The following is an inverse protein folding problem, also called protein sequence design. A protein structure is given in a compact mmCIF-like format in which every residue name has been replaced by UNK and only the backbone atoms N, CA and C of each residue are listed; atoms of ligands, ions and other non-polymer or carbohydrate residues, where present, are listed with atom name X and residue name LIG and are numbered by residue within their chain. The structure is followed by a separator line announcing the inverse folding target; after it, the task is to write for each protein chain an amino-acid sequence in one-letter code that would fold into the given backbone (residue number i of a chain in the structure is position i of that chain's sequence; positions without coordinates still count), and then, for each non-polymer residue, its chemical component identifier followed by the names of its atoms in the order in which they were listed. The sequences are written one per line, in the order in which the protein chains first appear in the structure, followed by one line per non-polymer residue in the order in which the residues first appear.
data_IF_257883012399
#
_entry.id   IF_257883012399
#
_cell.length_a   1.000
_cell.length_b   1.000
_cell.length_c   1.000
_cell.angle_alpha   90.00
_cell.angle_beta   90.00
_cell.angle_gamma   90.00
#
_symmetry.space_group_name_H-M   'P 1'
#
loop_
_entity.id
_entity.type
_entity.pdbx_description
1 polymer ?
#
# COMPACT_ATOMS: atom_id res chain seq x y z
N UNK A 1 -3.57 -30.10 -12.60
CA UNK A 1 -3.91 -28.52 -12.18
C UNK A 1 -3.23 -27.92 -11.11
N UNK A 2 -3.57 -28.78 -10.17
CA UNK A 2 -3.00 -28.39 -8.62
C UNK A 2 -1.40 -27.81 -8.41
N UNK A 3 -0.47 -28.73 -9.28
CA UNK A 3 1.20 -28.31 -8.86
C UNK A 3 1.54 -27.10 -10.11
N UNK A 4 0.83 -26.66 -11.06
CA UNK A 4 1.16 -25.37 -11.87
C UNK A 4 0.55 -24.30 -11.04
N UNK A 5 -0.39 -24.56 -10.57
CA UNK A 5 -0.84 -23.18 -9.74
C UNK A 5 0.17 -23.08 -8.19
N UNK A 6 0.85 -24.12 -8.02
CA UNK A 6 1.51 -23.59 -7.36
C UNK A 6 2.89 -23.05 -7.35
N UNK A 7 3.65 -23.86 -8.44
CA UNK A 7 4.03 -23.08 -9.27
C UNK A 7 4.81 -21.55 -9.45
N UNK A 8 2.81 -21.35 -10.28
CA UNK A 8 2.61 -20.01 -10.57
C UNK A 8 2.53 -19.13 -9.63
N UNK A 9 2.36 -19.84 -8.32
CA UNK A 9 1.99 -19.09 -7.14
C UNK A 9 3.71 -18.71 -6.13
N UNK A 10 4.57 -19.39 -6.46
CA UNK A 10 5.97 -19.87 -6.28
C UNK A 10 6.79 -18.11 -7.11
N UNK A 11 6.20 -17.64 -8.05
CA UNK A 11 6.88 -16.56 -8.50
C UNK A 11 6.41 -15.04 -7.46
N UNK A 12 7.82 -14.47 -7.08
CA UNK A 12 6.89 -12.48 -7.07
C UNK A 12 5.98 -11.92 -7.78
N UNK A 13 7.08 -12.27 -9.30
CA UNK A 13 6.16 -11.78 -10.41
C UNK A 13 4.48 -12.08 -10.87
N UNK A 14 4.26 -12.64 -9.69
CA UNK A 14 2.88 -13.19 -10.27
C UNK A 14 1.54 -12.29 -9.83
N UNK A 15 1.87 -11.99 -7.95
CA UNK A 15 1.35 -10.81 -7.29
C UNK A 15 1.45 -10.00 -7.94
N UNK A 16 2.37 -9.10 -8.89
CA UNK A 16 2.75 -7.59 -9.55
C UNK A 16 1.82 -8.35 -10.90
N UNK A 17 1.95 -9.38 -11.40
CA UNK A 17 0.68 -9.20 -12.54
C UNK A 17 -0.65 -9.00 -12.32
N UNK A 18 -1.05 -9.96 -11.62
CA UNK A 18 -2.33 -9.97 -10.77
C UNK A 18 -3.37 -8.79 -10.11
N UNK A 19 -2.05 -7.95 -9.50
CA UNK A 19 -2.22 -6.14 -9.36
C UNK A 19 -2.28 -5.66 -10.02
N UNK A 20 -1.49 -5.26 -11.17
CA UNK A 20 -1.83 -4.61 -12.70
C UNK A 20 -3.06 -4.58 -13.75
N UNK A 21 -2.48 -6.68 -13.72
CA UNK A 21 -4.05 -7.18 -14.32
C UNK A 21 -5.64 -5.93 -13.49
N UNK A 22 -5.50 -6.21 -12.44
CA UNK A 22 -6.91 -5.96 -11.54
C UNK A 22 -7.10 -3.89 -11.72
N UNK A 23 -5.93 -3.40 -11.68
CA UNK A 23 -5.51 -1.87 -12.02
C UNK A 23 -6.10 -1.55 -13.60
N UNK A 24 -5.66 -2.23 -14.14
CA UNK A 24 -6.00 -2.21 -15.89
C UNK A 24 -7.66 -2.41 -16.35
N UNK A 25 -8.30 -3.09 -15.40
CA UNK A 25 -9.29 -3.83 -15.50
C UNK A 25 -10.36 -2.78 -14.39
N UNK A 26 -9.93 -2.65 -13.52
CA UNK A 26 -10.65 -0.98 -13.07
C UNK A 26 -10.72 0.14 -13.44
N UNK A 27 -9.46 0.41 -14.43
CA UNK A 27 -9.56 1.44 -15.21
C UNK A 27 -10.45 1.39 -16.43
N UNK A 28 -10.40 0.31 -17.07
CA UNK A 28 -11.56 0.02 -18.39
C UNK A 28 -12.71 -0.13 -17.77
N UNK A 29 -13.33 -0.38 -16.54
CA UNK A 29 -14.46 -0.87 -16.70
C UNK A 29 -14.81 0.87 -15.92
N UNK A 30 -14.23 1.76 -15.55
CA UNK A 30 -14.56 3.03 -14.98
C UNK A 30 -14.52 3.69 -16.09
N UNK A 31 -14.19 3.56 -17.23
CA UNK A 31 -13.90 4.69 -18.25
C UNK A 31 -14.81 3.80 -19.92
N UNK A 32 -15.71 2.95 -19.33
CA UNK A 32 -16.37 1.92 -19.96
C UNK A 32 -18.12 2.61 -19.87
N UNK A 33 -19.23 2.02 -21.14
CA UNK A 33 -20.34 2.66 -20.69
C UNK A 33 -20.65 1.38 -19.26
N UNK A 34 -20.15 0.82 -18.57
CA UNK A 34 -20.15 0.00 -16.84
C UNK A 34 -20.33 0.87 -15.84
N UNK A 35 -19.37 2.61 -16.29
CA UNK A 35 -18.85 2.89 -15.23
C UNK A 35 -19.81 3.40 -14.41
N UNK A 36 -21.42 3.52 -14.89
CA UNK A 36 -22.52 3.73 -13.70
C UNK A 36 -22.65 2.60 -12.55
N UNK A 37 -22.38 1.11 -13.21
CA UNK A 37 -22.86 0.61 -12.28
C UNK A 37 -21.57 -0.05 -11.07
N UNK A 38 -20.39 0.36 -11.77
CA UNK A 38 -19.26 0.49 -10.75
C UNK A 38 -19.66 1.24 -10.04
N UNK A 39 -19.86 2.82 -9.84
CA UNK A 39 -19.70 3.60 -9.32
C UNK A 39 -20.99 3.31 -8.58
N UNK A 40 -22.01 3.55 -8.98
CA UNK A 40 -23.57 2.62 -8.06
C UNK A 40 -23.18 1.61 -7.10
N UNK A 41 -21.83 0.41 -7.31
CA UNK A 41 -21.98 -0.39 -6.64
C UNK A 41 -20.57 0.13 -5.38
N UNK A 42 -19.88 0.97 -5.60
CA UNK A 42 -18.66 1.41 -4.94
C UNK A 42 -19.72 2.09 -3.97
N UNK A 43 -20.53 3.56 -4.26
CA UNK A 43 -21.25 3.99 -3.70
C UNK A 43 -22.36 3.72 -2.78
N UNK A 44 -23.09 1.91 -3.22
CA UNK A 44 -24.36 1.69 -2.38
C UNK A 44 -23.82 2.47 -0.66
N UNK A 45 -25.12 2.46 0.09
CA UNK A 45 -24.99 2.71 1.42
C UNK A 45 -25.17 1.16 2.29
N UNK A 46 -23.87 0.79 2.81
CA UNK A 46 -24.02 -0.12 3.82
C UNK A 46 -23.75 0.20 5.09
N UNK A 47 -25.24 -0.55 6.22
CA UNK A 47 -25.40 0.29 7.13
C UNK A 47 -25.35 -1.02 8.37
N UNK A 48 -24.59 -1.62 9.10
CA UNK A 48 -24.38 -2.24 9.92
C UNK A 48 -24.74 -1.44 11.29
N UNK A 49 -25.73 -2.29 11.99
CA UNK A 49 -26.35 -1.67 13.00
C UNK A 49 -26.31 -3.07 14.36
N UNK A 50 -25.73 -2.69 15.64
CA UNK A 50 -25.79 -3.58 16.68
C UNK A 50 -26.87 -2.82 18.29
N UNK A 51 -28.18 -3.01 17.86
CA UNK A 51 -28.55 -1.85 18.80
C UNK A 51 -28.95 -0.95 18.34
N UNK A 52 -28.35 0.35 19.28
CA UNK A 52 -28.38 1.83 19.35
C UNK A 52 -26.65 2.60 18.46
N UNK A 53 -25.89 1.38 18.51
CA UNK A 53 -24.68 1.64 17.45
C UNK A 53 -25.22 1.02 16.18
N UNK A 54 -24.64 2.43 15.33
CA UNK A 54 -24.47 2.34 13.78
C UNK A 54 -23.60 2.44 13.10
N UNK A 55 -23.06 1.22 12.02
CA UNK A 55 -22.03 2.80 11.41
C UNK A 55 -22.42 2.57 9.77
N UNK A 56 -22.71 3.62 9.33
CA UNK A 56 -23.30 3.92 8.17
C UNK A 56 -21.91 4.40 7.08
N UNK A 57 -21.64 3.64 6.17
CA UNK A 57 -20.11 4.01 5.50
C UNK A 57 -20.84 3.64 3.91
N UNK A 58 -20.57 3.91 2.91
CA UNK A 58 -20.16 3.78 1.75
C UNK A 58 -19.67 2.20 1.35
N UNK A 59 -20.10 1.09 0.51
CA UNK A 59 -19.49 -0.34 0.35
C UNK A 59 -17.84 -0.36 0.18
N UNK A 60 -17.29 1.41 -0.70
CA UNK A 60 -16.06 1.15 -0.95
C UNK A 60 -15.48 1.66 0.41
N UNK A 61 -16.08 2.27 1.40
CA UNK A 61 -15.23 2.13 2.81
C UNK A 61 -15.10 1.35 3.69
N UNK A 62 -16.14 0.51 3.53
CA UNK A 62 -16.08 -1.06 3.82
C UNK A 62 -15.18 -1.48 3.57
N UNK A 63 -14.78 -1.73 2.06
CA UNK A 63 -13.80 -2.55 1.51
C UNK A 63 -12.56 -2.02 1.86
N UNK A 64 -12.25 -1.20 1.97
CA UNK A 64 -11.11 -0.41 1.90
C UNK A 64 -10.56 -0.31 3.61
N UNK A 65 -11.30 0.09 4.85
CA UNK A 65 -11.38 -0.43 5.64
C UNK A 65 -10.94 -2.00 6.22
N UNK A 66 -12.07 -2.92 5.25
CA UNK A 66 -11.29 -4.42 5.97
C UNK A 66 -10.72 -5.00 4.92
N UNK A 67 -10.01 -4.15 3.62
CA UNK A 67 -8.51 -5.15 3.05
C UNK A 67 -7.46 -4.18 3.49
N UNK A 68 -7.58 -3.23 4.30
CA UNK A 68 -6.34 -2.67 4.74
C UNK A 68 -6.39 -2.70 6.26
N UNK A 69 -7.19 -2.89 6.80
CA UNK A 69 -7.18 -4.36 8.16
C UNK A 69 -5.78 -5.42 7.99
N UNK A 70 -6.53 -6.38 7.08
CA UNK A 70 -5.81 -7.40 6.45
C UNK A 70 -4.50 -7.20 6.40
N UNK A 71 -4.27 -6.28 5.30
CA UNK A 71 -2.73 -5.88 4.56
C UNK A 71 -1.93 -5.38 6.01
N UNK A 72 -2.34 -4.61 6.96
CA UNK A 72 -1.47 -4.35 7.62
C UNK A 72 -1.07 -5.30 8.71
N UNK A 73 -2.36 -6.17 9.15
CA UNK A 73 -2.10 -7.18 10.15
C UNK A 73 -0.50 -8.04 9.16
N UNK A 74 -0.86 -8.70 8.50
CA UNK A 74 0.38 -8.62 7.65
C UNK A 74 1.54 -8.32 7.57
N UNK A 75 1.80 -7.04 6.98
CA UNK A 75 2.90 -6.18 7.42
C UNK A 75 3.20 -6.00 9.02
N UNK A 76 2.56 -5.93 9.68
CA UNK A 76 2.67 -6.33 11.17
C UNK A 76 4.14 -6.75 11.97
N UNK A 77 3.26 -8.31 11.38
CA UNK A 77 3.76 -9.85 11.44
C UNK A 77 5.04 -9.92 10.59
N UNK A 78 5.36 -9.30 9.48
CA UNK A 78 6.47 -8.66 8.84
C UNK A 78 7.49 -8.36 9.86
N UNK A 79 7.24 -7.35 9.83
CA UNK A 79 7.75 -6.21 10.45
C UNK A 79 8.33 -7.03 12.05
N UNK A 80 7.22 -7.99 12.95
CA UNK A 80 7.83 -8.17 13.43
C UNK A 80 9.12 -9.40 13.65
N UNK A 81 8.87 -10.36 12.80
CA UNK A 81 9.93 -10.91 12.04
C UNK A 81 10.83 -10.62 11.39
N UNK A 82 11.15 -9.39 11.24
CA UNK A 82 12.18 -8.52 10.88
C UNK A 82 13.33 -8.74 11.70
N UNK A 83 12.65 -7.61 12.68
CA UNK A 83 13.16 -7.17 13.67
C UNK A 83 13.77 -8.17 14.97
N UNK A 84 13.16 -9.29 15.40
CA UNK A 84 13.24 -10.60 15.62
C UNK A 84 14.74 -11.14 14.85
N UNK A 85 14.27 -11.59 13.88
CA UNK A 85 15.42 -12.49 12.77
C UNK A 85 15.99 -12.18 11.50
N UNK A 86 15.90 -10.66 11.18
CA UNK A 86 16.29 -10.18 10.43
C UNK A 86 16.97 -9.65 10.12
N UNK A 87 17.06 -8.55 8.75
CA UNK A 87 17.89 -7.49 8.70
C UNK A 87 17.45 -6.40 9.52
N UNK A 88 16.76 -6.16 10.12
CA UNK A 88 16.37 -5.44 10.93
C UNK A 88 16.50 -5.46 12.51
N UNK A 89 17.31 -6.73 12.98
CA UNK A 89 17.61 -6.78 14.35
C UNK A 89 19.17 -6.20 14.83
N UNK A 90 19.55 -5.53 14.17
CA UNK A 90 20.69 -5.19 14.64
C UNK A 90 20.75 -3.01 14.43
N UNK A 91 20.82 -2.54 15.11
CA UNK A 91 20.79 -1.21 14.74
C UNK A 91 21.44 -0.86 13.84
N UNK A 92 22.50 -1.17 13.03
CA UNK A 92 22.94 -0.42 12.68
C UNK A 92 22.43 -0.89 10.92
N UNK A 93 22.37 -2.04 10.66
CA UNK A 93 21.32 -2.29 9.54
C UNK A 93 20.05 -1.53 9.27
N UNK A 94 19.57 -1.59 10.41
CA UNK A 94 18.14 -0.60 10.07
C UNK A 94 18.20 0.85 9.99
N UNK A 95 19.33 1.45 10.42
CA UNK A 95 19.52 3.21 10.17
C UNK A 95 19.25 3.64 8.59
N UNK A 96 20.74 2.71 7.90
CA UNK A 96 20.30 3.21 6.47
C UNK A 96 18.43 3.12 6.26
N UNK A 97 17.89 2.16 5.60
CA UNK A 97 16.87 1.63 5.58
C UNK A 97 15.94 2.98 6.23
N UNK A 98 15.58 3.11 7.30
CA UNK A 98 15.23 4.36 8.21
C UNK A 98 15.59 5.56 7.72
N UNK A 99 16.80 6.18 7.37
CA UNK A 99 16.93 7.25 7.24
C UNK A 99 16.83 7.68 5.66
N UNK A 100 16.81 6.62 4.63
CA UNK A 100 16.19 6.41 3.49
C UNK A 100 14.69 6.98 3.15
N UNK A 101 13.76 5.73 3.91
CA UNK A 101 12.71 6.16 3.90
C UNK A 101 12.17 7.92 4.67
N UNK A 102 12.81 7.91 5.45
CA UNK A 102 12.77 9.23 6.18
C UNK A 102 12.54 10.32 5.25
N UNK A 103 13.65 10.60 4.08
CA UNK A 103 14.25 10.95 3.47
C UNK A 103 13.19 11.45 2.31
N UNK A 104 12.91 9.82 1.88
CA UNK A 104 11.89 9.13 0.59
C UNK A 104 10.19 10.02 1.62
N UNK A 105 9.82 10.13 2.89
CA UNK A 105 8.48 10.36 2.93
C UNK A 105 8.37 12.32 3.14
N UNK A 106 9.58 12.47 3.48
CA UNK A 106 9.50 14.30 3.59
C UNK A 106 9.84 14.82 2.46
N UNK A 107 10.73 14.57 1.63
CA UNK A 107 10.85 15.25 0.32
C UNK A 107 9.76 15.58 -0.21
N UNK A 108 8.64 14.39 -0.55
CA UNK A 108 7.59 14.59 -1.22
C UNK A 108 6.68 15.36 -0.97
N UNK A 109 6.40 15.44 0.41
CA UNK A 109 5.60 15.59 1.60
C UNK A 109 5.83 17.37 1.34
N UNK A 110 6.71 17.98 1.53
CA UNK A 110 7.50 19.47 1.54
C UNK A 110 7.04 20.03 0.05
N UNK A 111 7.51 18.93 -1.02
CA UNK A 111 7.23 19.29 -2.47
C UNK A 111 5.51 19.65 -2.52
N UNK A 112 4.85 18.73 -2.52
CA UNK A 112 3.60 18.95 -2.02
C UNK A 112 2.83 19.93 -1.15
N UNK A 113 3.00 19.62 -0.13
CA UNK A 113 2.82 21.32 0.59
C UNK A 113 3.33 22.40 0.13
N UNK A 114 4.78 23.08 -0.87
CA UNK A 114 4.70 23.81 -1.05
C UNK A 114 4.17 24.49 -2.16
N UNK A 115 3.71 23.63 -2.67
CA UNK A 115 3.13 23.66 -4.38
C UNK A 115 1.08 23.86 -4.08
N UNK A 116 0.71 23.38 -2.43
CA UNK A 116 -0.60 23.72 -2.24
C UNK A 116 -0.74 24.69 -1.36
N UNK A 117 0.47 25.36 -1.05
CA UNK A 117 -0.07 26.17 0.26
C UNK A 117 -0.86 27.48 0.45
N UNK A 118 -1.12 27.56 -0.73
CA UNK A 118 -2.47 28.31 -0.91
C UNK A 118 -3.66 27.84 -0.56
N UNK A 119 -3.80 26.46 -0.86
CA UNK A 119 -5.25 26.10 -1.04
C UNK A 119 -5.17 24.96 0.45
N UNK A 120 -5.77 25.68 1.42
CA UNK A 120 -5.69 24.62 3.08
C UNK A 120 -6.55 23.23 2.64
N UNK A 121 -7.62 23.30 1.40
CA UNK A 121 -8.33 21.65 1.54
C UNK A 121 -7.71 20.81 0.92
N UNK A 122 -6.62 21.65 -0.06
CA UNK A 122 -5.52 19.98 -1.09
C UNK A 122 -3.98 20.03 0.23
N UNK A 123 -3.85 21.03 1.26
CA UNK A 123 -2.76 20.91 2.32
C UNK A 123 -2.76 19.56 3.12
N UNK A 124 -4.20 19.34 3.52
CA UNK A 124 -4.61 18.41 4.29
C UNK A 124 -4.04 16.57 3.24
N UNK A 125 -3.90 16.55 2.23
CA UNK A 125 -3.96 15.71 0.97
C UNK A 125 -1.63 15.65 1.25
N UNK A 126 -1.15 15.99 2.13
CA UNK A 126 0.22 15.95 1.87
C UNK A 126 1.04 14.66 2.38
N UNK A 127 0.40 13.82 2.74
CA UNK A 127 0.50 12.69 2.90
C UNK A 127 0.35 11.34 1.84
N UNK A 128 -0.79 11.81 0.66
CA UNK A 128 -0.57 10.82 -0.46
C UNK A 128 0.66 10.94 -1.30
N UNK A 129 1.54 11.46 -1.17
CA UNK A 129 2.65 11.15 -1.93
C UNK A 129 4.07 10.31 -1.07
N UNK A 130 3.91 10.43 0.13
CA UNK A 130 4.58 9.66 0.98
C UNK A 130 4.60 7.96 1.11
N UNK A 131 3.22 7.57 0.62
CA UNK A 131 2.36 6.23 0.48
C UNK A 131 3.66 5.27 -0.70
N UNK A 132 4.03 4.09 -0.49
CA UNK A 132 4.45 3.33 -1.64
C UNK A 132 4.04 2.20 -1.44
N UNK A 133 3.79 1.67 -3.09
CA UNK A 133 2.82 0.52 -3.19
C UNK A 133 4.21 -0.25 -3.47
N UNK A 134 4.19 -1.20 -2.26
CA UNK A 134 5.37 -2.26 -2.07
C UNK A 134 5.03 -3.66 -3.03
N UNK A 135 3.59 -3.93 -3.91
CA UNK A 135 3.57 -5.13 -4.20
C UNK A 135 3.60 -4.54 -5.47
N UNK A 136 3.34 -3.85 -6.16
CA UNK A 136 3.61 -3.00 -7.52
C UNK A 136 5.05 -3.08 -7.44
N UNK A 137 5.88 -2.18 -6.88
CA UNK A 137 7.59 -2.47 -6.05
C UNK A 137 8.11 -3.44 -6.88
N UNK A 138 8.07 -4.39 -6.20
CA UNK A 138 8.21 -5.96 -6.03
C UNK A 138 8.19 -6.30 -7.46
N UNK A 139 6.88 -6.22 -7.97
CA UNK A 139 6.05 -7.11 -9.40
C UNK A 139 6.89 -6.50 -10.27
N UNK A 140 7.53 -5.02 -10.38
CA UNK A 140 7.85 -4.90 -11.72
C UNK A 140 9.34 -4.88 -11.49
N UNK A 141 9.95 -5.26 -9.83
CA UNK A 141 11.35 -5.57 -9.90
C UNK A 141 11.74 -7.13 -10.58
N UNK A 142 10.95 -7.65 -9.95
CA UNK A 142 10.65 -9.27 -10.62
C UNK A 142 10.64 -9.69 -12.09
N UNK A 143 9.91 -8.70 -12.76
CA UNK A 143 9.81 -8.38 -14.48
C UNK A 143 11.07 -8.38 -14.84
N UNK A 144 11.83 -7.49 -14.34
CA UNK A 144 13.83 -7.21 -14.48
C UNK A 144 14.41 -8.33 -14.31
N UNK A 145 14.19 -9.84 -13.63
CA UNK A 145 14.39 -10.43 -13.86
C UNK A 145 15.51 -10.96 -12.94
N UNK A 146 16.62 -11.96 -13.25
CA UNK A 146 17.77 -12.42 -12.18
C UNK A 146 19.03 -10.94 -12.37
N UNK A 147 18.79 -10.12 -12.89
CA UNK A 147 19.58 -8.93 -12.98
C UNK A 147 19.53 -8.25 -11.72
N UNK A 148 18.36 -8.41 -10.99
CA UNK A 148 18.49 -7.83 -9.01
C UNK A 148 18.60 -8.29 -8.64
N UNK A 149 19.88 -8.03 -7.57
CA UNK A 149 20.31 -8.37 -6.58
C UNK A 149 18.83 -8.90 -5.26
N UNK A 150 19.02 -9.89 -4.50
CA UNK A 150 18.31 -10.23 -3.54
C UNK A 150 18.08 -8.97 -2.85
N UNK A 151 19.30 -8.72 -2.01
CA UNK A 151 19.53 -7.88 -1.89
C UNK A 151 19.12 -6.44 -1.57
N UNK A 152 18.68 -6.42 -2.63
CA UNK A 152 17.83 -5.06 -3.58
C UNK A 152 16.26 -5.26 -3.19
N UNK A 153 15.65 -6.36 -3.58
CA UNK A 153 14.63 -6.65 -2.56
C UNK A 153 14.04 -6.41 -1.56
N UNK A 154 14.97 -7.19 -0.62
CA UNK A 154 14.84 -6.82 0.43
C UNK A 154 15.02 -5.68 1.05
N UNK A 155 16.53 -4.47 0.35
CA UNK A 155 16.11 -3.46 0.84
C UNK A 155 14.77 -2.26 0.86
N UNK A 156 14.27 -2.73 -0.50
CA UNK A 156 13.08 -2.06 -1.35
C UNK A 156 12.00 -2.67 -0.21
N UNK A 157 11.56 -3.96 0.27
CA UNK A 157 10.66 -4.47 1.33
C UNK A 157 10.90 -3.89 2.41
N UNK A 158 11.80 -3.35 3.22
CA UNK A 158 12.30 -2.75 4.28
C UNK A 158 11.82 -1.52 4.04
N UNK A 159 12.19 -0.55 3.35
CA UNK A 159 12.09 0.81 3.35
C UNK A 159 10.51 0.91 3.04
N UNK A 160 9.79 0.23 2.38
CA UNK A 160 8.26 0.49 1.50
C UNK A 160 7.52 0.40 3.10
N UNK A 161 7.86 -0.18 3.97
CA UNK A 161 7.54 -1.15 5.23
C UNK A 161 7.58 0.04 6.37
N UNK A 162 8.89 0.49 6.54
CA UNK A 162 8.99 2.34 6.88
C UNK A 162 7.85 3.30 6.72
N UNK A 163 7.98 3.11 5.37
CA UNK A 163 7.12 4.11 4.31
C UNK A 163 5.79 3.99 4.82
N UNK A 164 5.09 2.90 4.82
CA UNK A 164 3.45 2.79 5.15
C UNK A 164 3.30 2.98 6.48
N UNK A 165 4.46 2.26 7.13
CA UNK A 165 3.92 2.66 8.85
C UNK A 165 3.90 4.13 9.49
N UNK A 166 4.75 4.56 8.25
CA UNK A 166 5.16 6.04 8.98
C UNK A 166 3.93 7.17 8.60
N UNK A 167 3.42 7.01 7.10
CA UNK A 167 1.86 7.16 6.40
C UNK A 167 0.94 6.81 7.31
N UNK A 168 0.84 5.99 7.82
CA UNK A 168 -0.03 5.66 9.05
C UNK A 168 -0.29 6.43 10.14
N UNK A 169 1.15 6.06 10.49
CA UNK A 169 0.97 7.17 12.16
C UNK A 169 0.67 8.56 11.69
N UNK A 170 1.18 8.98 10.42
CA UNK A 170 1.26 10.52 10.12
C UNK A 170 -0.72 10.84 9.78
N UNK A 171 -0.73 9.82 9.23
CA UNK A 171 -2.22 9.96 8.81
C UNK A 171 -3.17 10.05 10.07
N UNK A 172 -2.86 8.84 11.11
CA UNK A 172 -3.39 8.80 12.39
C UNK A 172 -3.44 9.74 13.45
N UNK A 173 -2.23 10.89 13.45
CA UNK A 173 -2.40 11.62 14.57
C UNK A 173 -2.26 13.27 13.38
N UNK A 174 -2.29 13.05 12.44
CA UNK A 174 -1.90 14.98 11.93
C UNK A 174 -3.35 15.28 11.01
N UNK A 175 -4.07 14.21 10.93
CA UNK A 175 -5.31 14.41 9.85
C UNK A 175 -6.61 13.69 10.55
#
# INVERSE_FOLDING_TARGET
MGLMIREFLDHEATAGVVLFSAAVAGLLLVNSSFAWLYDSLLTTPLVVQAGSVGIDKPLLLWINDGLMVVFFLLVGLEIKREVLEGELSSPAQIALPAIAAFGGMVGPAVIYAMLNWNDPVNLDGWAIPTATDIAFALGVLALLGPRVPASLKLFLLTLAIFDDLGAVMIIAFCV
#
